data_IF_517601845894
#
_entry.id   IF_517601845894
#
_cell.length_a   1.000
_cell.length_b   1.000
_cell.length_c   1.000
_cell.angle_alpha   90.00
_cell.angle_beta   90.00
_cell.angle_gamma   90.00
#
_symmetry.space_group_name_H-M   'P 1'
#
loop_
_entity.id
_entity.type
_entity.pdbx_description
1 polymer ?
#
# COMPACT_ATOMS: atom_id res chain seq x y z
N UNK A 1 37.34 -0.18 30.92
CA UNK A 1 37.54 1.39 30.68
C UNK A 1 36.88 2.02 29.15
N UNK A 2 35.48 2.90 29.02
CA UNK A 2 34.46 3.29 30.89
C UNK A 2 33.68 3.26 29.47
N UNK A 3 32.79 2.48 30.06
CA UNK A 3 31.23 3.16 29.66
C UNK A 3 30.54 3.85 29.93
N UNK A 4 30.02 4.63 29.54
CA UNK A 4 29.08 6.15 29.39
C UNK A 4 27.76 5.58 29.49
N UNK A 5 27.30 5.56 29.99
CA UNK A 5 26.02 5.98 31.10
C UNK A 5 25.50 7.44 31.16
N UNK A 6 24.46 7.74 30.42
CA UNK A 6 23.73 9.21 30.50
C UNK A 6 22.05 8.78 30.93
N UNK A 7 21.59 9.83 31.51
CA UNK A 7 19.55 9.43 31.30
C UNK A 7 19.38 9.79 30.66
N UNK A 8 18.10 8.70 29.58
CA UNK A 8 17.68 8.93 28.32
C UNK A 8 16.19 9.40 29.78
N UNK A 9 15.23 10.80 29.63
CA UNK A 9 14.18 11.10 29.87
C UNK A 9 13.25 11.09 28.63
N UNK A 10 12.20 10.33 28.98
CA UNK A 10 11.05 10.21 27.98
C UNK A 10 10.00 11.23 28.63
N UNK A 11 9.11 11.89 28.36
CA UNK A 11 8.09 12.41 28.58
C UNK A 11 6.80 11.80 28.57
N UNK A 12 6.01 11.14 29.39
CA UNK A 12 5.08 10.46 29.54
C UNK A 12 3.86 11.87 28.87
N UNK A 13 2.93 11.05 28.08
CA UNK A 13 1.89 11.98 27.84
C UNK A 13 0.85 11.59 28.07
N UNK A 14 -0.06 11.73 29.03
CA UNK A 14 -1.07 11.22 30.09
C UNK A 14 -2.53 12.33 28.72
N UNK A 15 -3.38 10.90 28.31
CA UNK A 15 -4.46 11.32 27.95
C UNK A 15 -5.39 11.53 28.56
N UNK A 16 -5.99 13.02 28.92
CA UNK A 16 -7.20 13.49 29.74
C UNK A 16 -8.68 12.74 29.56
N UNK A 17 -9.53 12.40 30.12
CA UNK A 17 -10.90 11.73 30.42
C UNK A 17 -11.38 12.98 29.88
N UNK A 18 -12.36 12.74 29.26
CA UNK A 18 -13.39 13.99 28.75
C UNK A 18 -15.06 13.54 29.89
N UNK A 19 -15.01 14.07 30.59
CA UNK A 19 -16.22 13.72 31.58
C UNK A 19 -17.42 13.65 30.77
N UNK A 20 -18.62 13.34 30.44
CA UNK A 20 -20.11 13.50 30.02
C UNK A 20 -20.64 13.79 31.30
N UNK A 21 -21.49 14.95 31.33
CA UNK A 21 -22.39 15.67 32.33
C UNK A 21 -23.90 14.19 32.24
N UNK A 22 -24.67 14.24 33.37
CA UNK A 22 -25.60 13.22 34.20
C UNK A 22 -26.64 14.22 33.76
N UNK A 23 -28.19 14.03 33.22
CA UNK A 23 -29.36 14.78 33.40
C UNK A 23 -30.34 13.58 34.31
N UNK A 24 -30.99 13.86 35.06
CA UNK A 24 -31.50 12.44 36.08
C UNK A 24 -33.22 12.60 35.75
N UNK A 25 -34.16 11.29 35.69
CA UNK A 25 -35.31 11.32 36.42
C UNK A 25 -35.82 9.91 36.34
N UNK A 26 -36.28 9.92 37.24
CA UNK A 26 -36.82 8.39 38.31
C UNK A 26 -37.55 7.59 37.23
N UNK A 27 -37.86 6.25 37.97
CA UNK A 27 -38.72 4.76 37.75
C UNK A 27 -37.84 3.61 37.60
N UNK A 28 -38.89 2.47 38.17
CA UNK A 28 -38.11 1.70 39.39
C UNK A 28 -38.01 -0.05 38.48
N UNK A 29 -37.25 -0.87 39.14
CA UNK A 29 -36.30 -2.00 38.92
C UNK A 29 -37.80 -3.52 39.09
N UNK A 30 -36.84 -4.81 38.67
CA UNK A 30 -35.97 -4.99 39.41
C UNK A 30 -35.05 -6.31 38.92
N UNK A 31 -33.67 -6.27 39.38
CA UNK A 31 -32.41 -7.16 39.82
C UNK A 31 -32.32 -8.34 38.91
N UNK A 32 -31.36 -8.63 38.74
CA UNK A 32 -30.01 -10.01 39.26
C UNK A 32 -28.68 -9.13 39.26
N UNK A 33 -27.90 -10.02 40.23
CA UNK A 33 -26.89 -9.81 40.82
C UNK A 33 -25.35 -10.38 39.67
N UNK A 34 -24.52 -9.25 39.77
CA UNK A 34 -23.10 -9.92 39.51
C UNK A 34 -22.03 -9.32 41.00
N UNK A 35 -21.39 -10.61 41.19
CA UNK A 35 -20.66 -9.67 42.19
C UNK A 35 -19.33 -10.56 41.48
N UNK A 36 -18.34 -9.22 42.01
CA UNK A 36 -17.14 -8.62 41.89
C UNK A 36 -16.28 -8.89 43.02
N UNK A 37 -15.44 -9.74 42.60
CA UNK A 37 -14.16 -9.45 43.61
C UNK A 37 -12.62 -9.16 43.16
N UNK A 38 -12.30 -8.29 42.56
CA UNK A 38 -10.69 -7.53 43.31
C UNK A 38 -10.10 -8.02 44.16
N UNK A 39 -8.64 -7.96 44.85
CA UNK A 39 -7.62 -7.45 44.12
C UNK A 39 -6.43 -7.76 45.13
N UNK A 40 -5.46 -7.69 44.71
CA UNK A 40 -3.73 -7.89 45.45
C UNK A 40 -4.01 -9.20 46.57
N UNK A 41 -2.25 -9.18 46.95
CA UNK A 41 -1.20 -8.64 46.50
C UNK A 41 0.07 -9.57 47.02
N UNK A 42 0.99 -9.53 46.55
CA UNK A 42 2.27 -10.21 47.11
C UNK A 42 3.20 -9.45 48.46
N UNK A 43 3.30 -9.85 49.16
CA UNK A 43 4.10 -9.47 50.20
C UNK A 43 5.08 -10.63 51.16
N UNK A 44 6.75 -10.69 50.93
CA UNK A 44 7.58 -11.72 51.45
C UNK A 44 7.86 -10.64 52.92
N UNK A 45 8.54 -11.74 53.57
CA UNK A 45 9.39 -11.42 54.69
C UNK A 45 9.91 -12.71 55.27
N UNK A 46 11.03 -12.98 55.49
CA UNK A 46 11.58 -14.03 56.24
C UNK A 46 12.06 -14.00 57.25
N UNK A 47 11.81 -14.84 57.99
CA UNK A 47 13.14 -15.75 59.32
C UNK A 47 12.15 -16.85 60.25
N UNK A 48 12.98 -17.45 60.67
CA UNK A 48 12.60 -18.49 62.11
C UNK A 48 12.94 -19.56 61.88
N UNK A 49 14.21 -20.44 62.11
CA UNK A 49 14.54 -21.68 62.68
C UNK A 49 13.45 -23.00 62.91
N UNK A 50 14.20 -23.91 62.50
CA UNK A 50 13.63 -25.46 63.14
C UNK A 50 14.27 -26.48 62.60
N UNK A 51 15.21 -27.31 62.48
CA UNK A 51 15.26 -28.56 61.91
C UNK A 51 14.80 -29.84 62.97
N UNK A 52 14.83 -31.20 62.64
CA UNK A 52 14.02 -31.73 61.39
C UNK A 52 13.09 -33.52 62.30
N UNK A 53 12.57 -33.97 61.18
CA UNK A 53 11.88 -35.56 61.45
C UNK A 53 11.45 -35.98 60.26
N UNK A 54 12.03 -36.53 59.41
CA UNK A 54 11.51 -37.70 58.42
C UNK A 54 10.30 -38.67 58.38
N UNK A 55 9.78 -39.09 57.54
CA UNK A 55 9.53 -40.74 57.04
C UNK A 55 9.11 -40.59 56.41
N UNK A 56 9.13 -41.38 55.41
CA UNK A 56 8.33 -42.18 54.41
C UNK A 56 7.37 -41.95 53.34
N UNK A 57 7.77 -41.70 51.87
CA UNK A 57 6.82 -42.42 50.98
C UNK A 57 5.79 -42.38 51.06
N UNK A 58 5.36 -41.32 49.80
CA UNK A 58 3.81 -42.14 48.92
C UNK A 58 4.00 -41.63 47.53
N UNK A 59 4.20 -42.78 47.01
CA UNK A 59 4.12 -42.43 45.14
C UNK A 59 3.03 -41.65 44.58
N UNK A 60 2.63 -41.09 44.29
CA UNK A 60 2.01 -40.09 43.94
C UNK A 60 1.80 -39.30 42.08
N UNK A 61 2.08 -40.11 41.69
CA UNK A 61 1.92 -39.91 39.80
C UNK A 61 1.54 -38.29 39.43
N UNK A 62 2.39 -37.88 38.79
CA UNK A 62 2.49 -36.35 38.76
C UNK A 62 1.46 -36.45 37.17
N UNK A 63 0.59 -36.15 36.94
CA UNK A 63 -0.12 -35.46 35.84
C UNK A 63 0.81 -34.47 35.07
N UNK A 64 1.19 -35.05 33.74
CA UNK A 64 1.28 -34.17 32.77
C UNK A 64 -0.10 -32.84 32.45
N UNK A 65 0.21 -31.99 32.83
CA UNK A 65 -1.14 -31.47 31.89
C UNK A 65 -0.67 -30.57 30.48
N UNK A 66 -1.12 -31.52 29.70
CA UNK A 66 -0.59 -31.21 27.88
C UNK A 66 -1.65 -30.07 28.10
N UNK A 67 -1.70 -29.30 27.58
CA UNK A 67 -2.53 -28.12 27.62
C UNK A 67 -2.43 -28.11 25.91
N UNK A 68 -3.13 -29.18 25.33
CA UNK A 68 -3.72 -29.16 24.14
C UNK A 68 -4.98 -28.06 24.02
N UNK A 69 -3.94 -26.78 22.99
CA UNK A 69 -5.24 -25.87 22.44
C UNK A 69 -6.23 -26.30 21.49
N UNK A 70 -7.17 -26.98 21.91
CA UNK A 70 -8.58 -27.20 20.74
C UNK A 70 -9.66 -26.37 20.55
N UNK A 71 -8.83 -26.09 18.87
CA UNK A 71 -9.83 -25.04 18.27
C UNK A 71 -10.69 -25.70 17.78
N UNK A 72 -12.09 -24.67 18.24
CA UNK A 72 -13.62 -24.92 17.83
C UNK A 72 -13.81 -24.43 16.78
N UNK A 73 -13.68 -24.24 15.71
CA UNK A 73 -13.77 -24.01 14.03
C UNK A 73 -15.78 -24.11 14.33
N UNK A 74 -15.96 -22.89 14.81
CA UNK A 74 -17.13 -22.55 13.97
C UNK A 74 -17.74 -21.77 13.19
N UNK A 75 -17.20 -21.95 11.97
CA UNK A 75 -18.09 -21.21 10.82
C UNK A 75 -18.40 -21.91 9.81
N UNK A 76 -19.61 -22.08 9.69
CA UNK A 76 -20.75 -22.38 8.69
C UNK A 76 -20.38 -21.77 7.34
N UNK A 77 -19.45 -22.45 7.04
CA UNK A 77 -19.35 -22.44 5.29
C UNK A 77 -20.53 -22.51 4.35
N UNK A 78 -21.47 -21.90 3.95
CA UNK A 78 -22.26 -22.03 3.32
C UNK A 78 -21.55 -22.51 1.69
N UNK A 79 -21.70 -23.65 1.12
CA UNK A 79 -20.74 -24.79 0.53
C UNK A 79 -20.58 -23.99 -1.07
N UNK A 80 -20.19 -22.45 -0.81
CA UNK A 80 -19.58 -21.94 -2.18
C UNK A 80 -18.35 -21.53 -2.28
N UNK A 81 -17.72 -23.05 -1.48
CA UNK A 81 -16.18 -23.01 -1.57
C UNK A 81 -15.61 -23.43 -3.12
N UNK A 82 -15.26 -22.19 -3.43
CA UNK A 82 -14.35 -21.87 -4.42
C UNK A 82 -13.18 -22.77 -4.66
N UNK A 83 -13.69 -24.22 -5.39
CA UNK A 83 -12.11 -25.52 -5.26
C UNK A 83 -11.18 -23.73 -5.35
N UNK A 84 -9.87 -25.17 -5.19
CA UNK A 84 -8.62 -24.76 -5.85
C UNK A 84 -8.76 -24.80 -7.31
N UNK A 85 -9.00 -23.95 -8.16
CA UNK A 85 -9.11 -24.05 -9.46
C UNK A 85 -7.99 -24.93 -10.35
N UNK A 86 -8.48 -25.87 -10.88
CA UNK A 86 -7.16 -26.67 -11.09
C UNK A 86 -6.56 -26.18 -12.13
N UNK A 87 -5.15 -26.24 -11.79
CA UNK A 87 -3.56 -25.11 -12.34
C UNK A 87 -3.28 -25.14 -13.68
N UNK A 88 -4.18 -25.69 -14.56
CA UNK A 88 -3.46 -26.08 -15.60
C UNK A 88 -3.54 -24.98 -17.02
N UNK A 89 -2.68 -23.91 -16.31
CA UNK A 89 -2.33 -22.69 -17.40
C UNK A 89 -1.05 -23.52 -17.58
N UNK A 90 -1.31 -23.11 -19.72
CA UNK A 90 -0.22 -23.66 -19.89
C UNK A 90 1.03 -22.58 -19.55
N UNK A 91 2.32 -22.97 -19.85
CA UNK A 91 3.58 -21.91 -19.23
C UNK A 91 3.69 -21.40 -20.86
N UNK A 92 3.14 -21.98 -22.12
CA UNK A 92 3.09 -21.20 -23.22
C UNK A 92 2.40 -19.96 -23.15
N UNK A 93 1.69 -19.73 -22.41
CA UNK A 93 0.69 -18.45 -22.64
C UNK A 93 1.16 -17.37 -21.86
N UNK A 94 2.56 -17.64 -21.28
CA UNK A 94 3.35 -16.42 -21.07
C UNK A 94 4.50 -16.18 -21.01
N UNK A 95 4.95 -15.22 -21.17
CA UNK A 95 6.43 -14.36 -21.41
C UNK A 95 6.82 -13.99 -20.00
N UNK A 96 8.52 -14.00 -20.32
CA UNK A 96 9.07 -13.77 -19.17
C UNK A 96 9.57 -12.38 -19.39
N UNK A 97 9.56 -11.63 -17.63
CA UNK A 97 9.42 -10.28 -18.11
C UNK A 97 10.80 -9.93 -17.12
N UNK A 98 11.37 -8.31 -17.35
CA UNK A 98 12.16 -7.86 -16.75
C UNK A 98 11.98 -6.45 -15.51
N UNK A 99 11.69 -6.35 -14.39
CA UNK A 99 11.37 -4.49 -13.89
C UNK A 99 12.51 -3.63 -14.55
N UNK A 100 12.08 -2.80 -15.07
CA UNK A 100 12.74 -1.26 -15.59
C UNK A 100 12.53 -0.43 -14.79
N UNK A 101 13.91 0.42 -14.34
CA UNK A 101 13.75 1.39 -13.16
C UNK A 101 13.00 2.97 -13.40
N UNK A 102 11.81 2.43 -13.49
CA UNK A 102 10.61 3.86 -13.99
C UNK A 102 10.31 4.28 -12.89
N UNK A 103 10.19 5.63 -12.71
CA UNK A 103 9.63 6.18 -11.07
C UNK A 103 8.11 6.33 -11.32
N UNK A 104 7.74 7.09 -12.27
CA UNK A 104 6.60 7.54 -12.59
C UNK A 104 5.89 7.04 -14.38
N UNK A 105 4.43 7.33 -14.30
CA UNK A 105 3.74 7.32 -15.94
C UNK A 105 2.80 8.14 -15.94
N UNK A 106 2.72 8.74 -16.98
CA UNK A 106 1.66 9.88 -17.10
C UNK A 106 1.20 9.87 -18.64
N UNK A 107 -0.01 10.11 -18.72
CA UNK A 107 -0.69 10.11 -20.51
C UNK A 107 -1.28 11.28 -20.80
N UNK A 108 -0.84 11.62 -21.77
CA UNK A 108 -1.02 12.90 -22.14
C UNK A 108 -1.82 12.30 -23.62
N UNK A 109 -2.15 13.70 -24.60
CA UNK A 109 -2.70 13.66 -25.72
C UNK A 109 -1.72 12.79 -26.94
N UNK A 110 -0.31 12.91 -26.43
CA UNK A 110 0.61 12.56 -27.67
C UNK A 110 1.21 10.74 -27.39
N UNK A 111 -0.17 10.35 -26.13
CA UNK A 111 0.77 8.73 -25.58
C UNK A 111 0.92 8.82 -24.55
N UNK A 112 1.76 7.91 -23.99
CA UNK A 112 2.50 7.79 -22.68
C UNK A 112 3.56 8.22 -22.31
N UNK A 113 3.94 8.79 -21.25
CA UNK A 113 5.15 9.08 -20.86
C UNK A 113 5.95 8.56 -19.77
N UNK A 114 6.51 7.92 -19.82
CA UNK A 114 7.31 7.03 -18.67
C UNK A 114 8.94 7.24 -18.15
N UNK A 115 8.88 8.25 -16.83
CA UNK A 115 10.10 9.02 -16.44
C UNK A 115 10.67 7.48 -15.62
N UNK A 116 11.77 7.64 -16.38
CA UNK A 116 12.87 6.44 -15.66
C UNK A 116 13.73 7.18 -14.54
N UNK A 117 13.74 6.74 -13.77
CA UNK A 117 14.31 6.72 -12.63
C UNK A 117 16.18 7.63 -12.64
N UNK A 118 16.39 7.46 -13.88
CA UNK A 118 17.71 8.61 -14.60
C UNK A 118 17.00 9.79 -14.73
N UNK A 119 16.19 10.05 -15.04
CA UNK A 119 15.23 11.28 -14.83
C UNK A 119 15.13 11.26 -16.58
N UNK A 120 15.46 10.20 -17.29
CA UNK A 120 15.13 10.69 -18.74
C UNK A 120 13.59 9.90 -19.07
N UNK A 121 13.16 10.27 -19.85
CA UNK A 121 11.49 10.04 -20.42
C UNK A 121 11.65 9.52 -21.57
N UNK A 122 10.68 8.56 -21.46
CA UNK A 122 10.39 7.37 -22.43
C UNK A 122 9.14 7.78 -22.90
N UNK A 123 8.99 8.00 -24.48
CA UNK A 123 7.71 8.65 -25.14
C UNK A 123 7.11 6.72 -26.00
N UNK A 124 5.84 6.30 -25.35
CA UNK A 124 5.32 5.19 -25.98
C UNK A 124 4.30 5.42 -26.06
N UNK A 125 3.47 4.57 -26.79
CA UNK A 125 1.68 4.61 -27.54
C UNK A 125 1.78 3.37 -27.08
N UNK A 126 0.34 2.82 -26.84
CA UNK A 126 -0.26 1.78 -26.52
C UNK A 126 -0.40 0.49 -27.63
N UNK A 127 0.04 -0.25 -27.52
CA UNK A 127 0.19 -1.24 -28.46
C UNK A 127 -1.43 -1.72 -29.47
N UNK A 128 -2.35 -1.86 -28.31
CA UNK A 128 -3.48 -1.94 -29.39
C UNK A 128 -4.20 -0.38 -29.18
N UNK A 129 -4.38 -0.57 -30.51
CA UNK A 129 -5.37 0.76 -30.60
C UNK A 129 -6.90 0.93 -30.09
N UNK A 130 -7.29 -0.08 -29.67
CA UNK A 130 -8.41 -0.07 -28.69
C UNK A 130 -8.34 0.13 -27.52
N UNK A 131 -7.15 0.08 -27.21
CA UNK A 131 -6.97 0.55 -25.63
C UNK A 131 -7.54 1.53 -24.50
N UNK A 132 -8.09 1.95 -25.49
CA UNK A 132 -8.57 3.51 -24.91
C UNK A 132 -8.18 4.32 -25.09
N UNK A 133 -8.64 5.71 -25.35
CA UNK A 133 -8.00 6.88 -24.98
C UNK A 133 -7.93 7.09 -23.76
N UNK A 134 -7.16 6.93 -22.56
CA UNK A 134 -7.47 7.61 -21.29
C UNK A 134 -6.93 8.99 -21.22
N UNK A 135 -8.22 9.91 -20.19
CA UNK A 135 -7.65 10.88 -20.03
C UNK A 135 -6.66 11.42 -19.11
N UNK A 136 -5.91 12.38 -19.98
CA UNK A 136 -5.12 13.53 -18.79
C UNK A 136 -4.99 13.28 -17.31
N UNK A 137 -4.13 12.67 -17.22
CA UNK A 137 -3.95 12.03 -15.77
C UNK A 137 -2.94 12.35 -15.26
N UNK A 138 -2.58 12.99 -13.47
CA UNK A 138 -1.23 13.03 -13.03
C UNK A 138 -0.29 11.87 -13.25
N UNK A 139 0.47 13.05 -12.76
CA UNK A 139 1.99 11.25 -12.93
C UNK A 139 1.62 10.23 -12.10
N UNK A 140 1.64 9.14 -11.53
CA UNK A 140 1.60 8.52 -11.17
C UNK A 140 2.71 7.51 -10.84
N UNK A 141 2.79 7.27 -9.96
CA UNK A 141 3.83 6.10 -9.22
C UNK A 141 3.77 4.82 -10.34
N UNK A 142 4.24 3.72 -10.58
CA UNK A 142 4.15 3.00 -11.67
C UNK A 142 5.31 1.45 -11.38
N UNK A 143 5.10 0.20 -11.92
CA UNK A 143 6.03 -0.58 -11.82
C UNK A 143 6.02 -0.64 -13.33
N UNK A 144 7.06 -0.83 -14.04
CA UNK A 144 7.49 -1.11 -15.51
C UNK A 144 7.73 -2.69 -15.79
N UNK A 145 7.14 -3.78 -16.32
CA UNK A 145 7.39 -4.74 -16.50
C UNK A 145 7.74 -4.34 -18.22
N UNK A 146 9.20 -4.91 -18.92
CA UNK A 146 9.78 -5.05 -19.78
C UNK A 146 10.00 -6.56 -20.29
N UNK A 147 8.41 -6.85 -21.67
CA UNK A 147 8.97 -8.52 -22.11
C UNK A 147 10.35 -8.98 -22.51
N UNK A 148 10.44 -9.97 -22.47
CA UNK A 148 11.41 -10.85 -22.77
C UNK A 148 11.13 -11.64 -24.16
N UNK A 149 10.21 -11.52 -24.83
CA UNK A 149 10.25 -12.32 -26.25
C UNK A 149 10.47 -11.33 -27.33
N UNK A 150 11.57 -10.49 -27.57
CA UNK A 150 12.00 -9.94 -28.56
C UNK A 150 10.40 -8.13 -28.82
N UNK A 151 9.79 -8.24 -28.23
CA UNK A 151 8.93 -7.63 -28.62
C UNK A 151 9.18 -6.07 -28.55
N UNK A 152 9.44 -6.06 -27.22
CA UNK A 152 10.23 -4.72 -26.44
C UNK A 152 9.13 -4.07 -25.82
N UNK A 153 7.78 -4.95 -25.87
CA UNK A 153 6.87 -3.82 -24.91
C UNK A 153 6.79 -3.92 -23.63
N UNK A 154 6.39 -2.61 -23.43
CA UNK A 154 6.28 -2.24 -22.04
C UNK A 154 5.07 -2.12 -21.20
N UNK A 155 4.56 -3.12 -20.02
CA UNK A 155 3.66 -2.95 -19.39
C UNK A 155 3.44 -1.71 -18.07
N UNK A 156 3.01 -0.79 -18.09
CA UNK A 156 3.09 -0.29 -16.70
C UNK A 156 2.00 -0.40 -15.80
N UNK A 157 2.32 -0.96 -14.76
CA UNK A 157 1.28 -1.33 -13.36
C UNK A 157 0.94 -0.03 -12.50
N UNK A 158 -0.01 0.82 -12.73
CA UNK A 158 -0.11 1.73 -11.98
C UNK A 158 -0.30 1.49 -10.35
N UNK A 159 0.83 1.71 -9.49
CA UNK A 159 0.69 1.41 -8.15
C UNK A 159 0.50 2.65 -7.24
N UNK A 160 0.36 2.77 -6.05
CA UNK A 160 0.78 3.64 -4.76
C UNK A 160 2.57 3.13 -4.60
N UNK A 161 2.58 4.62 -3.93
CA UNK A 161 4.19 5.00 -4.03
C UNK A 161 5.04 4.51 -2.82
N UNK A 162 4.49 3.75 -2.12
CA UNK A 162 5.11 2.65 -1.02
C UNK A 162 5.96 1.30 -1.81
N UNK A 163 4.52 0.69 -2.78
CA UNK A 163 5.30 -1.02 -3.09
C UNK A 163 5.93 -0.18 -4.20
N UNK A 164 6.21 0.93 -5.00
CA UNK A 164 7.25 0.94 -6.30
C UNK A 164 8.46 1.91 -5.60
N UNK A 165 8.59 2.41 -4.07
CA UNK A 165 9.64 2.66 -3.63
C UNK A 165 10.53 1.56 -2.96
N UNK A 166 9.92 0.74 -2.56
CA UNK A 166 10.28 -0.57 -1.96
C UNK A 166 10.75 -2.03 -3.07
N UNK A 167 10.32 -1.33 -4.28
CA UNK A 167 11.00 -2.56 -5.15
C UNK A 167 12.38 -1.93 -5.99
N UNK A 168 11.82 -0.52 -6.33
CA UNK A 168 13.51 0.05 -6.71
C UNK A 168 14.65 0.77 -5.36
N UNK A 169 14.40 -0.05 -4.55
CA UNK A 169 15.59 -0.20 -3.21
C UNK A 169 15.50 -1.62 -3.43
N UNK A 170 14.66 -2.38 -3.65
CA UNK A 170 15.20 -4.06 -3.64
C UNK A 170 16.54 -4.16 -4.46
N UNK A 171 15.53 -3.39 -6.12
CA UNK A 171 16.47 -3.81 -7.33
C UNK A 171 18.20 -3.40 -7.00
N UNK A 172 18.00 -2.12 -6.07
CA UNK A 172 19.49 -1.43 -6.10
C UNK A 172 20.25 -2.39 -4.71
N UNK A 173 19.94 -3.22 -4.38
CA UNK A 173 20.30 -3.87 -3.04
C UNK A 173 20.16 -2.99 -2.12
N UNK A 174 19.63 -1.88 -1.97
CA UNK A 174 19.51 -0.77 -0.50
C UNK A 174 19.45 -1.78 0.45
N UNK A 175 20.14 -2.09 1.87
CA UNK A 175 19.63 -2.28 2.74
C UNK A 175 18.54 -1.30 3.72
N UNK A 176 17.56 -2.02 4.21
CA UNK A 176 16.52 -1.34 4.91
C UNK A 176 16.97 -1.66 6.81
N UNK A 177 17.07 -0.47 6.97
CA UNK A 177 17.62 -0.98 8.84
C UNK A 177 16.53 -2.07 9.19
N UNK A 178 15.25 -2.22 9.13
CA UNK A 178 14.13 -2.98 9.42
C UNK A 178 13.10 -3.89 8.31
N UNK A 179 13.41 -5.43 9.02
CA UNK A 179 12.72 -6.34 7.79
C UNK A 179 11.38 -5.51 6.77
N UNK A 180 11.36 -5.26 6.26
CA UNK A 180 10.22 -5.10 5.04
C UNK A 180 9.41 -6.15 4.94
N UNK A 181 7.77 -6.02 4.80
CA UNK A 181 6.87 -7.41 4.56
C UNK A 181 7.24 -7.84 3.78
N UNK A 182 7.65 -7.72 2.38
CA UNK A 182 8.40 -8.55 1.89
C UNK A 182 9.66 -9.75 2.06
N UNK A 183 10.31 -9.38 2.98
CA UNK A 183 11.72 -9.62 3.59
C UNK A 183 11.06 -10.93 4.99
N UNK A 184 9.84 -10.59 5.14
CA UNK A 184 9.18 -10.95 6.21
C UNK A 184 8.57 -12.34 5.91
N UNK A 185 7.56 -12.00 4.95
CA UNK A 185 7.29 -13.20 3.81
C UNK A 185 8.20 -14.41 3.03
N UNK A 186 9.09 -13.32 2.48
CA UNK A 186 10.21 -14.20 2.09
C UNK A 186 10.58 -15.56 3.23
N UNK A 187 11.08 -15.18 4.95
CA UNK A 187 11.98 -15.54 5.61
C UNK A 187 10.66 -17.03 6.09
N UNK A 188 9.09 -16.15 6.21
CA UNK A 188 8.21 -16.95 6.44
C UNK A 188 7.76 -18.13 5.63
N UNK A 189 7.64 -18.10 4.06
CA UNK A 189 7.97 -19.07 3.09
C UNK A 189 9.43 -20.18 3.77
N UNK A 190 10.27 -19.51 3.94
CA UNK A 190 11.47 -20.60 3.90
C UNK A 190 11.59 -20.99 5.00
N UNK A 191 11.00 -20.77 6.14
CA UNK A 191 10.64 -21.24 7.63
C UNK A 191 9.88 -22.71 7.32
N UNK A 192 8.90 -22.11 6.54
CA UNK A 192 7.64 -23.41 6.33
C UNK A 192 7.91 -24.62 5.31
N UNK A 193 9.26 -24.11 5.00
CA UNK A 193 9.92 -25.74 4.47
C UNK A 193 9.17 -25.22 2.19
N UNK A 194 9.30 -23.95 2.26
CA UNK A 194 9.24 -23.72 0.93
C UNK A 194 9.80 -23.06 0.08
N UNK A 195 9.84 -22.78 -1.22
CA UNK A 195 11.02 -21.98 -1.61
C UNK A 195 9.72 -21.52 -3.12
N UNK A 196 9.91 -20.30 -3.26
CA UNK A 196 9.14 -19.53 -4.63
C UNK A 196 9.75 -20.13 -5.76
N UNK A 197 9.29 -20.30 -6.47
CA UNK A 197 9.17 -20.74 -7.84
C UNK A 197 9.37 -19.91 -8.84
N UNK A 198 8.50 -19.32 -8.82
CA UNK A 198 7.91 -17.77 -10.18
C UNK A 198 6.72 -17.00 -9.46
N UNK A 199 6.96 -16.30 -10.00
CA UNK A 199 5.28 -15.39 -10.67
C UNK A 199 4.91 -15.11 -11.48
N UNK A 200 3.26 -14.94 -11.92
CA UNK A 200 2.68 -14.91 -13.07
C UNK A 200 1.65 -13.43 -12.67
N UNK A 201 1.67 -12.90 -13.75
CA UNK A 201 0.46 -11.38 -13.85
C UNK A 201 -0.36 -12.04 -14.71
N UNK A 202 -1.42 -12.59 -14.14
CA UNK A 202 -2.36 -13.62 -14.82
C UNK A 202 -3.42 -12.51 -15.79
N UNK A 203 -4.22 -11.99 -15.30
CA UNK A 203 -5.53 -11.56 -16.05
C UNK A 203 -5.34 -9.40 -15.90
N UNK A 204 -6.38 -9.18 -16.16
CA UNK A 204 -7.22 -7.65 -15.81
C UNK A 204 -8.19 -8.07 -15.77
N UNK A 205 -9.05 -7.54 -14.44
CA UNK A 205 -10.69 -6.88 -14.43
C UNK A 205 -11.04 -5.62 -13.98
N UNK A 206 -11.37 -5.07 -14.47
CA UNK A 206 -12.10 -3.85 -14.60
C UNK A 206 -11.41 -3.03 -14.01
N UNK A 207 -9.70 -2.74 -15.08
CA UNK A 207 -8.83 -1.92 -14.93
C UNK A 207 -7.61 -2.88 -13.60
N UNK A 208 -8.13 -3.49 -12.92
CA UNK A 208 -7.34 -4.15 -11.86
C UNK A 208 -6.71 -4.99 -12.45
N UNK A 209 -5.22 -5.17 -12.22
CA UNK A 209 -4.57 -6.47 -12.41
C UNK A 209 -4.60 -7.80 -11.58
N UNK A 210 -4.25 -8.69 -11.94
CA UNK A 210 -4.38 -9.97 -10.41
C UNK A 210 -3.23 -10.31 -10.62
N UNK A 211 -2.59 -11.15 -9.87
CA UNK A 211 -1.01 -12.08 -10.08
C UNK A 211 -1.04 -13.32 -8.99
N UNK A 212 -0.44 -14.05 -9.49
CA UNK A 212 -0.69 -15.37 -8.59
C UNK A 212 1.72 -15.20 -8.44
N UNK A 213 1.14 -15.82 -7.11
CA UNK A 213 2.53 -16.35 -6.63
C UNK A 213 2.73 -17.77 -6.47
N UNK A 214 3.48 -18.42 -6.87
CA UNK A 214 4.09 -19.89 -7.19
C UNK A 214 4.68 -20.44 -6.27
N UNK A 215 4.63 -21.24 -5.23
CA UNK A 215 6.03 -21.96 -4.31
C UNK A 215 5.84 -22.83 -4.32
N UNK A 216 6.89 -24.01 -4.26
CA UNK A 216 7.05 -25.38 -4.37
C UNK A 216 8.21 -25.53 -3.08
N UNK A 217 7.36 -27.08 -2.33
CA UNK A 217 7.92 -27.61 -1.29
C UNK A 217 9.99 -28.32 -1.36
N UNK A 218 10.57 -27.60 -0.76
CA UNK A 218 11.94 -27.95 -0.78
C UNK A 218 11.97 -29.51 -0.38
N UNK A 219 12.92 -30.12 -1.77
CA UNK A 219 12.90 -31.77 -1.85
C UNK A 219 11.49 -32.15 -2.57
N UNK A 220 10.76 -31.57 -3.02
CA UNK A 220 9.42 -32.07 -3.86
C UNK A 220 8.64 -30.97 -4.06
N UNK A 221 9.26 -30.83 -5.53
CA UNK A 221 8.39 -30.32 -6.52
C UNK A 221 7.00 -30.59 -7.00
N UNK A 222 7.02 -31.87 -6.64
CA UNK A 222 5.19 -32.08 -6.45
C UNK A 222 4.38 -31.46 -5.86
N UNK A 223 5.07 -31.38 -5.25
CA UNK A 223 3.92 -30.39 -3.82
C UNK A 223 4.03 -29.10 -4.27
N UNK A 224 3.17 -28.26 -5.28
CA UNK A 224 2.73 -26.54 -5.23
C UNK A 224 1.99 -26.35 -4.91
N UNK A 225 2.14 -24.89 -4.32
CA UNK A 225 0.82 -24.51 -4.02
C UNK A 225 0.93 -22.73 -4.56
N UNK A 226 0.23 -22.24 -4.93
CA UNK A 226 -0.12 -21.06 -5.31
C UNK A 226 -1.21 -20.31 -4.55
N UNK A 227 -1.09 -18.73 -4.56
CA UNK A 227 -1.47 -17.19 -3.90
C UNK A 227 -2.12 -16.36 -4.67
N UNK A 228 -2.91 -15.84 -4.77
CA UNK A 228 -3.32 -14.95 -5.39
C UNK A 228 -3.01 -13.19 -4.85
N UNK A 229 -2.08 -12.27 -5.14
CA UNK A 229 -1.68 -11.47 -4.61
C UNK A 229 -1.99 -10.52 -5.67
N UNK A 230 -2.12 -9.03 -5.44
CA UNK A 230 -1.78 -7.94 -5.84
C UNK A 230 -0.18 -8.04 -7.09
N UNK A 231 -0.30 -7.27 -7.87
CA UNK A 231 0.84 -7.62 -8.93
C UNK A 231 2.46 -7.20 -8.18
N UNK A 232 1.70 -5.42 -7.36
CA UNK A 232 2.91 -4.80 -6.69
C UNK A 232 3.62 -5.70 -6.03
N UNK A 233 2.71 -6.20 -5.12
CA UNK A 233 3.64 -7.26 -4.01
C UNK A 233 4.05 -8.56 -4.25
N UNK A 234 3.56 -9.11 -5.20
CA UNK A 234 4.44 -10.75 -6.00
C UNK A 234 5.21 -10.04 -6.53
N UNK A 235 5.46 -9.11 -7.75
CA UNK A 235 6.91 -8.32 -7.78
C UNK A 235 7.93 -8.17 -7.36
N UNK A 236 7.32 -7.42 -5.66
CA UNK A 236 8.02 -7.61 -5.20
C UNK A 236 8.96 -8.45 -4.35
N UNK A 237 8.22 -9.34 -3.70
CA UNK A 237 8.44 -10.73 -3.52
C UNK A 237 9.70 -11.39 -4.46
N UNK A 238 9.08 -11.45 -5.62
CA UNK A 238 10.05 -11.87 -6.75
C UNK A 238 11.37 -11.60 -6.95
N UNK A 239 11.18 -10.57 -7.32
CA UNK A 239 12.60 -9.48 -6.82
C UNK A 239 13.84 -9.85 -6.29
N UNK A 240 13.27 -10.10 -4.68
CA UNK A 240 13.90 -10.48 -3.70
C UNK A 240 14.41 -11.61 -3.43
N UNK A 241 13.46 -12.56 -4.08
CA UNK A 241 13.88 -14.54 -4.31
C UNK A 241 14.73 -14.40 -5.17
N UNK A 242 14.92 -13.83 -6.23
CA UNK A 242 15.51 -13.63 -8.13
C UNK A 242 14.79 -14.47 -8.17
N UNK A 243 13.59 -14.60 -8.50
CA UNK A 243 12.26 -15.84 -9.01
C UNK A 243 11.75 -15.14 -10.56
N UNK A 244 11.80 -15.48 -11.60
CA UNK A 244 11.11 -15.23 -12.75
C UNK A 244 9.64 -14.72 -12.16
N UNK A 245 9.74 -13.48 -13.52
CA UNK A 245 8.27 -12.53 -13.44
C UNK A 245 8.01 -13.37 -14.88
N UNK A 246 6.75 -13.55 -14.91
CA UNK A 246 5.91 -13.65 -16.23
C UNK A 246 4.53 -13.31 -16.52
N UNK A 247 4.13 -12.75 -17.53
CA UNK A 247 3.25 -11.75 -17.88
C UNK A 247 2.51 -12.79 -18.62
N UNK A 248 1.40 -13.01 -19.27
CA UNK A 248 0.18 -13.59 -19.67
C UNK A 248 0.32 -12.58 -21.06
N UNK A 249 0.63 -13.44 -22.14
CA UNK A 249 0.72 -13.11 -23.26
C UNK A 249 -0.34 -12.03 -24.27
N UNK A 250 -1.60 -12.75 -23.70
CA UNK A 250 -2.48 -11.65 -24.47
C UNK A 250 -2.59 -10.06 -23.92
N UNK A 251 -2.41 -10.52 -22.15
CA UNK A 251 -2.79 -9.25 -21.50
C UNK A 251 -0.98 -8.06 -22.14
N UNK A 252 0.01 -8.69 -21.67
CA UNK A 252 1.08 -8.15 -22.31
C UNK A 252 1.18 -7.16 -23.71
N UNK A 253 0.40 -8.34 -24.93
CA UNK A 253 -0.29 -7.72 -26.24
C UNK A 253 -1.23 -6.63 -26.06
N UNK A 254 -2.10 -6.96 -25.85
CA UNK A 254 -3.35 -5.81 -25.25
C UNK A 254 -3.41 -4.67 -24.34
N UNK A 255 -2.36 -4.90 -23.41
CA UNK A 255 -2.21 -3.21 -22.13
C UNK A 255 -0.89 -3.05 -22.60
N UNK A 256 0.29 -3.84 -23.22
CA UNK A 256 1.57 -3.39 -23.05
C UNK A 256 1.40 -1.99 -24.06
N UNK A 257 2.61 -1.63 -24.36
CA UNK A 257 2.85 -0.09 -24.51
C UNK A 257 4.06 -0.34 -25.65
N UNK A 258 4.35 0.14 -26.57
CA UNK A 258 5.31 0.12 -27.69
C UNK A 258 6.24 1.50 -27.18
N UNK A 259 7.52 1.64 -27.17
CA UNK A 259 8.13 2.80 -27.45
C UNK A 259 8.38 3.58 -28.77
N UNK A 260 8.56 4.70 -28.82
CA UNK A 260 8.49 5.11 -30.02
C UNK A 260 9.62 6.22 -30.08
N UNK A 261 10.22 6.66 -28.97
CA UNK A 261 11.04 7.42 -28.83
C UNK A 261 12.29 6.84 -27.81
N UNK A 262 13.17 6.58 -28.01
CA UNK A 262 14.17 7.17 -27.08
C UNK A 262 15.61 7.93 -27.91
N UNK A 263 15.38 9.00 -27.71
CA UNK A 263 16.09 10.00 -28.24
C UNK A 263 17.10 10.37 -26.89
N UNK A 264 18.62 10.41 -27.18
CA UNK A 264 19.43 10.90 -26.88
C UNK A 264 19.32 12.08 -27.06
N UNK A 265 19.23 13.26 -25.41
CA UNK A 265 18.92 14.46 -25.22
C UNK A 265 20.00 14.79 -25.52
N UNK A 266 20.73 14.90 -26.36
CA UNK A 266 22.49 15.20 -25.92
C UNK A 266 22.47 16.94 -26.19
N UNK A 267 22.74 17.07 -24.78
CA UNK A 267 23.04 18.51 -23.79
C UNK A 267 23.82 19.43 -25.27
N UNK A 268 22.99 20.24 -25.45
CA UNK A 268 23.48 21.49 -26.16
C UNK A 268 22.72 22.47 -25.43
N UNK A 269 23.21 22.64 -24.47
CA UNK A 269 23.02 23.97 -23.55
C UNK A 269 23.91 25.30 -24.34
N UNK A 270 23.13 26.49 -25.30
CA UNK A 270 23.94 27.48 -25.21
C UNK A 270 23.52 28.09 -23.63
N UNK A 271 24.67 28.49 -22.76
CA UNK A 271 24.54 29.23 -21.83
C UNK A 271 23.73 30.05 -21.77
N UNK A 272 22.60 30.47 -21.33
CA UNK A 272 21.68 31.48 -20.85
C UNK A 272 21.09 31.31 -20.04
N UNK A 273 21.49 31.49 -18.81
CA UNK A 273 20.73 31.79 -17.34
C UNK A 273 19.59 31.10 -16.89
N UNK A 274 19.80 30.23 -16.24
CA UNK A 274 18.45 29.51 -15.44
C UNK A 274 17.56 30.62 -14.43
N UNK A 275 16.30 30.21 -14.66
CA UNK A 275 15.05 30.61 -14.05
C UNK A 275 14.02 30.60 -15.37
N UNK A 276 13.98 29.22 -15.55
CA UNK A 276 12.30 29.30 -16.49
C UNK A 276 11.31 28.15 -16.10
N UNK A 277 10.90 28.48 -14.92
CA UNK A 277 9.74 27.47 -14.62
C UNK A 277 8.57 28.38 -13.37
N UNK A 278 8.99 29.85 -14.16
CA UNK A 278 8.52 30.64 -12.61
C UNK A 278 7.39 32.07 -13.61
N UNK A 279 7.31 31.89 -15.08
CA UNK A 279 6.36 32.71 -16.36
C UNK A 279 5.45 32.37 -16.36
N UNK A 280 4.84 31.11 -15.91
CA UNK A 280 3.67 30.52 -16.12
C UNK A 280 2.25 31.58 -14.99
N UNK A 281 2.75 31.59 -13.94
CA UNK A 281 2.40 32.05 -12.29
C UNK A 281 2.38 33.71 -12.46
N UNK A 282 3.27 34.14 -13.63
CA UNK A 282 3.22 35.71 -13.68
C UNK A 282 1.42 36.38 -13.88
N UNK A 283 0.79 36.82 -12.90
CA UNK A 283 -1.01 37.22 -13.64
C UNK A 283 -0.51 38.10 -14.44
N UNK A 284 -0.81 37.64 -15.41
CA UNK A 284 -1.22 38.44 -16.80
C UNK A 284 -1.88 39.78 -16.85
N UNK A 285 -2.04 40.52 -15.52
CA UNK A 285 -2.89 41.46 -15.03
C UNK A 285 -4.57 41.42 -15.87
N UNK A 286 -4.53 40.35 -16.54
CA UNK A 286 -6.08 39.84 -17.31
C UNK A 286 -7.09 39.59 -15.80
N UNK A 287 -8.07 40.57 -16.46
CA UNK A 287 -9.26 39.84 -14.86
C UNK A 287 -9.88 38.21 -15.56
N UNK A 288 -9.23 37.58 -14.70
CA UNK A 288 -9.86 35.62 -14.90
C UNK A 288 -11.09 35.61 -13.53
N UNK A 289 -11.86 35.13 -14.59
CA UNK A 289 -13.26 34.59 -13.67
C UNK A 289 -13.25 33.34 -12.66
N UNK A 290 -11.66 32.62 -13.09
CA UNK A 290 -11.17 31.42 -12.33
C UNK A 290 -10.54 32.33 -10.63
N UNK A 291 -9.81 33.19 -11.02
CA UNK A 291 -9.51 33.77 -9.88
C UNK A 291 -10.22 34.36 -8.91
N UNK A 292 -11.27 34.92 -9.29
CA UNK A 292 -12.33 35.71 -8.80
C UNK A 292 -13.24 34.81 -7.94
N UNK A 293 -13.60 33.35 -8.17
CA UNK A 293 -14.29 32.00 -7.59
C UNK A 293 -13.71 31.57 -6.83
N UNK A 294 -11.76 31.14 -6.77
CA UNK A 294 -11.22 30.95 -5.67
C UNK A 294 -10.74 32.20 -4.28
N UNK A 295 -11.01 33.18 -4.63
CA UNK A 295 -10.79 33.81 -3.88
C UNK A 295 -11.85 33.97 -3.17
N UNK A 296 -13.54 34.31 -3.56
CA UNK A 296 -14.04 33.71 -2.74
C UNK A 296 -14.33 32.26 -2.01
N UNK A 297 -14.33 30.89 -2.57
CA UNK A 297 -13.68 30.23 -1.69
C UNK A 297 -12.96 30.42 -0.62
N UNK A 298 -11.79 30.64 -0.87
CA UNK A 298 -10.99 30.86 0.02
C UNK A 298 -11.03 31.74 1.51
N UNK A 299 -12.41 33.04 1.06
CA UNK A 299 -12.30 33.23 1.91
C UNK A 299 -13.69 33.06 2.91
N UNK A 300 -14.60 31.87 2.02
CA UNK A 300 -15.86 30.81 2.87
C UNK A 300 -14.85 30.04 3.78
N UNK A 301 -13.87 29.50 3.11
CA UNK A 301 -13.37 28.52 3.93
C UNK A 301 -12.61 29.59 5.00
N UNK A 302 -11.81 30.48 5.14
CA UNK A 302 -11.46 31.36 6.25
C UNK A 302 -12.17 31.58 7.62
N UNK A 303 -13.73 32.32 6.30
CA UNK A 303 -14.63 32.69 7.70
C UNK A 303 -15.44 30.81 8.58
N UNK A 304 -15.15 30.08 7.60
CA UNK A 304 -15.89 28.63 8.38
C UNK A 304 -14.70 27.85 10.16
N UNK A 305 -13.41 28.31 9.24
CA UNK A 305 -12.07 28.37 10.06
C UNK A 305 -11.95 28.95 11.19
N UNK A 306 -12.97 30.35 11.24
CA UNK A 306 -12.91 30.99 12.45
C UNK A 306 -14.26 31.07 13.37
N UNK A 307 -15.08 30.58 12.80
CA UNK A 307 -16.13 30.14 12.89
C UNK A 307 -17.59 31.53 13.07
N UNK A 308 -17.19 32.34 11.69
CA UNK A 308 -17.95 33.39 11.35
C UNK A 308 -18.54 33.01 10.36
N UNK A 309 -20.00 32.32 11.56
CA UNK A 309 -20.72 31.43 10.33
C UNK A 309 -21.79 32.35 9.53
N UNK A 310 -22.56 33.56 10.13
CA UNK A 310 -22.53 34.47 9.26
C UNK A 310 -22.53 35.31 8.20
N UNK A 311 -20.86 35.72 8.16
CA UNK A 311 -20.27 36.19 6.72
C UNK A 311 -19.74 34.90 5.72
N UNK A 312 -19.77 33.56 6.50
CA UNK A 312 -19.75 32.02 5.86
C UNK A 312 -20.89 32.41 5.17
N UNK A 313 -22.31 32.45 4.98
CA UNK A 313 -23.54 32.17 4.58
C UNK A 313 -23.23 33.23 3.77
N UNK A 314 -22.89 34.20 4.15
CA UNK A 314 -22.79 35.49 2.97
C UNK A 314 -21.91 35.40 2.17
N UNK A 315 -21.21 34.80 1.82
CA UNK A 315 -19.86 34.68 1.35
C UNK A 315 -20.41 32.86 0.52
N UNK A 316 -21.13 32.06 1.04
CA UNK A 316 -21.63 30.65 0.35
C UNK A 316 -22.75 30.98 -0.93
N UNK A 317 -23.61 32.46 -0.29
CA UNK A 317 -25.24 32.60 -0.78
C UNK A 317 -24.40 33.55 -2.38
N UNK A 318 -22.89 34.74 -1.96
CA UNK A 318 -22.42 35.23 -3.21
C UNK A 318 -21.51 34.34 -4.24
N UNK A 319 -20.93 33.25 -3.64
CA UNK A 319 -20.14 32.12 -4.23
C UNK A 319 -21.64 31.37 -5.30
N UNK A 320 -22.75 31.35 -4.61
CA UNK A 320 -23.46 30.56 -5.88
C UNK A 320 -24.24 31.89 -6.85
N UNK A 321 -24.35 32.72 -6.41
CA UNK A 321 -24.82 34.00 -7.70
C UNK A 321 -23.64 34.44 -8.52
N UNK A 322 -22.02 33.72 -8.12
CA UNK A 322 -21.33 34.11 -9.03
C UNK A 322 -21.22 33.19 -10.25
N UNK A 323 -21.37 31.98 -9.42
CA UNK A 323 -21.75 30.71 -10.24
C UNK A 323 -22.82 30.42 -11.53
N UNK A 324 -23.74 30.91 -11.02
CA UNK A 324 -25.22 31.21 -11.94
C UNK A 324 -25.14 32.22 -12.47
N UNK A 325 -24.51 33.16 -12.71
CA UNK A 325 -24.12 34.18 -13.55
C UNK A 325 -23.04 33.72 -14.94
N UNK A 326 -22.23 33.02 -14.25
CA UNK A 326 -20.86 32.67 -15.01
C UNK A 326 -22.39 30.98 -15.97
N UNK A 327 -23.14 30.50 -15.33
CA UNK A 327 -23.31 29.54 -16.34
C UNK A 327 -24.53 30.17 -17.22
N UNK A 328 -24.68 31.28 -17.22
CA UNK A 328 -25.54 32.26 -18.51
C UNK A 328 -24.63 32.88 -18.98
N UNK A 329 -23.61 33.10 -18.71
CA UNK A 329 -22.79 33.74 -19.63
C UNK A 329 -22.28 32.29 -20.88
N UNK A 330 -22.45 30.85 -20.17
CA UNK A 330 -21.70 29.69 -21.41
C UNK A 330 -22.67 29.30 -22.18
N UNK A 331 -23.82 30.21 -22.72
CA UNK A 331 -24.98 29.98 -22.95
C UNK A 331 -25.43 31.44 -23.95
N UNK A 332 -24.83 32.09 -24.44
CA UNK A 332 -24.88 33.15 -25.27
C UNK A 332 -23.60 33.59 -25.44
#
# INVERSE_FOLDING_TARGET
>A
MVCLQGPVICPAVDSKQVGVYTLPFNGPFPRTRLHQSDIWGYRGIVDGKGKPRGISGHLKRRRRFNTTVQCIFSSSSDGNGSMAENFNENNEDYVNSSVVEAVEVRCGADGFMIKMRDGKHVRCVHNNPQGGHLPDYAPHPAIVLKMEDGTGLLLPIIVLEMPSALLMAALRNVQIARPTMYQVVKNMIDKMGYTVKLVRVTKRVHEAYFAQLYLTKVGDETESVCFDLRPSDAINIAVRCKVPIQVNKYLAYSDGMRVIESGKLSTQSPASDGLLFTELDQPSGQHCLDTEEFNIVCDLNKAINQERYKDAADLRDKLGQFRAQRNLKKYT
#
